data_IF_711426761598
#
_entry.id   IF_711426761598
#
_cell.length_a   1.000
_cell.length_b   1.000
_cell.length_c   1.000
_cell.angle_alpha   90.00
_cell.angle_beta   90.00
_cell.angle_gamma   90.00
#
_symmetry.space_group_name_H-M   'P 1'
#
loop_
_entity.id
_entity.type
_entity.pdbx_description
1 polymer ?
#
# COMPACT_ATOMS: atom_id res chain seq x y z
N UNK A 1 20.69 -22.37 11.21
CA UNK A 1 19.83 -21.45 12.03
C UNK A 1 20.92 -20.34 12.80
N UNK A 2 21.38 -19.22 12.22
CA UNK A 2 22.23 -18.93 13.04
C UNK A 2 21.35 -17.78 13.68
N UNK A 3 21.60 -18.04 15.05
CA UNK A 3 21.72 -17.27 16.32
C UNK A 3 21.81 -16.01 16.65
N UNK A 4 20.73 -15.13 16.39
CA UNK A 4 21.63 -13.48 16.77
C UNK A 4 21.09 -13.50 17.69
N UNK A 5 22.81 -13.35 18.62
CA UNK A 5 24.04 -12.92 19.75
C UNK A 5 23.48 -11.26 19.67
N UNK A 6 22.65 -10.89 20.35
CA UNK A 6 22.46 -9.40 20.66
C UNK A 6 21.25 -9.34 21.42
N UNK A 7 20.96 -7.58 22.21
CA UNK A 7 19.71 -7.36 22.33
C UNK A 7 19.44 -6.87 21.21
N UNK A 8 18.05 -7.13 20.47
CA UNK A 8 17.06 -6.98 19.48
C UNK A 8 16.92 -5.27 19.59
N UNK A 9 18.18 -4.70 19.30
CA UNK A 9 17.86 -3.42 18.52
C UNK A 9 17.18 -2.99 17.57
N UNK A 10 16.45 -2.50 17.82
CA UNK A 10 15.61 -2.28 15.93
C UNK A 10 16.09 -0.84 15.20
N UNK A 11 16.26 -0.05 15.91
CA UNK A 11 16.81 1.53 15.79
C UNK A 11 16.67 2.09 16.80
N UNK A 12 17.29 3.65 17.06
CA UNK A 12 17.09 5.10 17.87
C UNK A 12 17.17 5.91 17.51
N UNK A 13 17.18 6.20 15.79
CA UNK A 13 17.15 6.95 15.09
C UNK A 13 15.87 7.33 14.41
N UNK A 14 15.17 8.03 14.95
CA UNK A 14 13.70 8.43 13.94
C UNK A 14 14.01 9.34 13.27
N UNK A 15 13.62 9.67 11.61
CA UNK A 15 13.47 11.01 10.95
C UNK A 15 11.59 11.29 10.77
N UNK A 16 11.44 12.12 10.74
CA UNK A 16 9.41 12.59 10.50
C UNK A 16 9.79 12.39 8.80
N UNK A 17 8.77 11.98 8.33
CA UNK A 17 8.42 11.99 6.84
C UNK A 17 7.38 13.23 6.56
N UNK A 18 6.91 13.87 7.77
CA UNK A 18 5.70 14.72 7.90
C UNK A 18 4.45 14.19 6.53
N UNK A 19 3.50 14.80 6.72
CA UNK A 19 2.63 14.60 5.88
C UNK A 19 1.03 14.89 6.83
N UNK A 20 0.37 14.83 6.30
CA UNK A 20 -1.17 14.87 7.19
C UNK A 20 -2.13 13.86 6.90
N UNK A 21 -1.44 13.16 7.98
CA UNK A 21 -2.20 11.30 7.68
C UNK A 21 -2.73 11.41 8.68
N UNK A 22 -4.36 10.35 7.80
CA UNK A 22 -4.99 10.38 8.55
C UNK A 22 -5.56 8.69 9.28
N UNK A 23 -4.27 8.12 7.90
CA UNK A 23 -4.27 6.91 8.79
C UNK A 23 -2.88 6.62 9.04
N UNK A 24 -2.71 4.80 9.66
CA UNK A 24 -1.56 4.42 9.21
C UNK A 24 -1.16 4.21 7.99
N UNK A 25 0.04 4.08 7.17
CA UNK A 25 0.62 3.68 6.28
C UNK A 25 0.93 2.25 5.22
N UNK A 26 0.72 1.95 4.34
CA UNK A 26 0.96 0.90 4.02
C UNK A 26 2.79 1.14 3.55
N UNK A 27 3.28 -0.29 3.12
CA UNK A 27 5.07 0.15 2.09
C UNK A 27 5.22 -0.77 1.71
N UNK A 28 5.75 -0.71 0.28
CA UNK A 28 6.48 -1.97 -0.73
C UNK A 28 7.76 -1.44 -0.97
N UNK A 29 8.39 -2.37 -1.03
CA UNK A 29 9.72 -2.53 -1.52
C UNK A 29 9.63 -2.75 -2.53
N UNK A 30 10.12 -2.46 -3.54
CA UNK A 30 10.06 -2.50 -5.21
C UNK A 30 11.37 -2.28 -5.66
N UNK A 31 12.58 -2.01 -5.45
CA UNK A 31 13.53 -2.23 -6.01
C UNK A 31 14.53 -3.23 -5.56
N UNK A 32 15.92 -3.32 -6.33
CA UNK A 32 16.71 -4.43 -6.07
C UNK A 32 17.75 -3.72 -5.14
N UNK A 33 17.44 -2.36 -5.13
CA UNK A 33 18.76 -1.47 -4.31
C UNK A 33 18.52 -1.18 -2.73
N UNK A 34 16.89 -1.44 -2.47
CA UNK A 34 16.51 -1.09 -1.18
C UNK A 34 15.27 0.28 -1.35
N UNK A 35 15.09 0.30 -2.49
CA UNK A 35 13.68 0.94 -2.78
C UNK A 35 12.90 0.83 -2.25
N UNK A 36 12.33 1.66 -1.48
CA UNK A 36 10.92 1.43 -0.75
C UNK A 36 9.82 2.90 -0.78
N UNK A 37 8.44 2.24 -0.83
CA UNK A 37 7.60 3.56 -1.10
C UNK A 37 6.53 2.99 0.12
N UNK A 38 5.74 4.22 0.63
CA UNK A 38 5.18 4.29 1.44
C UNK A 38 3.70 5.02 0.77
N UNK A 39 2.54 4.60 1.41
CA UNK A 39 1.00 4.84 0.92
C UNK A 39 0.38 5.28 2.13
N UNK A 40 -0.34 6.61 2.25
CA UNK A 40 -1.14 6.60 3.27
C UNK A 40 -2.27 7.68 3.38
N UNK A 41 -3.25 7.43 3.51
CA UNK A 41 -4.44 8.70 3.77
C UNK A 41 -4.19 9.73 4.25
N UNK A 42 -4.30 10.81 3.54
CA UNK A 42 -4.38 12.31 4.19
C UNK A 42 -5.50 12.58 4.77
N UNK A 43 -5.48 13.54 5.49
CA UNK A 43 -7.07 14.44 5.87
C UNK A 43 -7.18 15.23 4.70
N UNK A 44 -7.26 15.04 3.47
CA UNK A 44 -7.91 15.45 2.61
C UNK A 44 -8.71 14.43 1.93
N UNK A 45 -8.46 13.34 2.81
CA UNK A 45 -9.26 12.27 1.89
C UNK A 45 -8.63 11.26 0.68
N UNK A 46 -7.35 11.79 0.04
CA UNK A 46 -6.52 11.08 -1.13
C UNK A 46 -5.26 10.41 -0.11
N UNK A 47 -5.33 9.25 -1.33
CA UNK A 47 -4.05 8.40 -1.29
C UNK A 47 -3.12 9.51 -1.26
N UNK A 48 -1.82 9.39 -0.72
CA UNK A 48 -0.77 9.96 -0.91
C UNK A 48 0.26 9.16 -1.03
N UNK A 49 1.40 9.12 -2.10
CA UNK A 49 2.43 8.17 -1.70
C UNK A 49 4.08 9.32 -1.66
N UNK A 50 5.33 8.65 -0.92
CA UNK A 50 6.16 8.90 -0.56
C UNK A 50 7.09 7.73 -0.85
N UNK A 51 8.39 7.97 -1.94
CA UNK A 51 9.32 7.13 -2.14
C UNK A 51 10.78 7.05 -1.56
N UNK A 52 11.53 6.33 -1.60
CA UNK A 52 13.03 6.39 -1.20
C UNK A 52 13.58 5.65 -2.39
N UNK A 53 14.25 6.26 -2.82
CA UNK A 53 15.18 5.66 -3.94
C UNK A 53 16.28 5.48 -3.88
N UNK A 54 16.49 4.82 -2.62
CA UNK A 54 17.69 4.19 -2.81
C UNK A 54 19.18 5.03 -1.89
N UNK A 55 18.74 6.52 -1.84
CA UNK A 55 19.50 7.50 -1.53
C UNK A 55 18.74 8.63 -0.46
N UNK A 56 17.71 9.07 -0.93
CA UNK A 56 16.96 9.99 -0.14
C UNK A 56 15.62 9.86 -0.59
N UNK A 57 14.87 10.41 0.11
CA UNK A 57 13.41 10.00 0.69
C UNK A 57 12.65 11.53 -0.80
N UNK A 58 11.47 10.53 -0.95
CA UNK A 58 11.28 12.38 -2.11
C UNK A 58 9.86 13.01 -1.33
N UNK A 59 9.52 13.83 -2.78
CA UNK A 59 8.23 14.53 -1.74
C UNK A 59 7.05 13.60 -1.64
N UNK A 60 5.71 14.34 -0.89
CA UNK A 60 4.74 13.76 -0.77
C UNK A 60 3.99 13.99 -2.06
N UNK A 61 3.64 12.93 -2.95
CA UNK A 61 2.51 12.88 -4.05
C UNK A 61 0.97 12.41 -3.91
N UNK A 62 0.40 13.04 -4.18
CA UNK A 62 -0.95 12.75 -4.46
C UNK A 62 -1.56 11.86 -5.78
N UNK A 63 -2.08 11.01 -5.23
CA UNK A 63 -2.48 9.75 -5.66
C UNK A 63 -3.99 10.02 -5.87
N UNK A 64 -4.66 10.95 -5.56
CA UNK A 64 -6.03 11.07 -5.93
C UNK A 64 -6.67 10.44 -4.87
N UNK A 65 -8.11 10.45 -5.48
CA UNK A 65 -9.41 9.18 -5.25
C UNK A 65 -10.18 10.09 -3.79
N UNK A 66 -11.34 9.29 -3.59
CA UNK A 66 -11.96 9.57 -2.00
C UNK A 66 -12.42 8.35 -1.13
N UNK A 67 -11.01 8.03 -0.28
CA UNK A 67 -11.05 6.83 0.72
C UNK A 67 -11.33 7.06 1.95
N UNK A 68 -11.45 5.68 2.20
CA UNK A 68 -11.60 5.37 3.97
C UNK A 68 -10.68 4.74 4.39
N UNK A 69 -9.89 4.23 5.29
CA UNK A 69 -8.93 3.65 5.85
C UNK A 69 -7.94 3.46 5.30
N UNK A 70 -6.78 2.72 5.92
CA UNK A 70 -5.52 2.31 5.30
C UNK A 70 -5.48 1.85 4.30
N UNK A 71 -4.79 2.15 3.05
CA UNK A 71 -4.59 1.67 1.72
C UNK A 71 -3.47 0.39 2.23
N UNK A 72 -3.75 -0.74 0.89
CA UNK A 72 -2.53 -1.86 1.23
C UNK A 72 -2.30 -2.07 -0.30
N UNK A 73 -0.72 -2.25 -0.28
CA UNK A 73 0.56 -2.24 -1.07
C UNK A 73 1.18 -3.66 -0.97
N UNK A 74 1.60 -4.12 -2.75
CA UNK A 74 2.73 -5.24 -2.47
C UNK A 74 3.31 -4.53 -3.79
N UNK A 75 4.64 -4.65 -3.83
CA UNK A 75 5.11 -4.76 -5.46
C UNK A 75 5.33 -6.01 -5.71
N UNK A 76 5.07 -5.95 -7.14
CA UNK A 76 5.16 -7.49 -7.78
C UNK A 76 6.64 -7.65 -8.52
N UNK A 77 7.09 -6.51 -8.58
CA UNK A 77 8.59 -7.05 -9.22
C UNK A 77 9.32 -5.14 -9.00
N UNK A 78 11.08 -5.22 -9.42
CA UNK A 78 11.23 -3.67 -9.91
C UNK A 78 10.32 -3.14 -10.63
N UNK A 79 10.09 -1.96 -10.10
CA UNK A 79 8.76 -0.92 -10.90
C UNK A 79 8.18 -0.91 -11.07
N UNK A 80 7.40 -2.13 -9.87
CA UNK A 80 5.76 -2.67 -10.01
C UNK A 80 4.96 -2.63 -9.21
N UNK A 81 4.30 -1.95 -8.82
CA UNK A 81 3.59 -1.77 -7.11
C UNK A 81 1.83 -1.71 -7.91
N UNK A 82 1.24 -2.50 -7.01
CA UNK A 82 -0.44 -2.36 -6.45
C UNK A 82 -0.26 -1.83 -5.09
N UNK A 83 -1.71 -0.72 -5.26
CA UNK A 83 -1.90 -0.29 -4.18
C UNK A 83 -3.39 -0.43 -4.13
N UNK A 84 -4.69 -0.77 -3.36
CA UNK A 84 -5.81 -1.32 -2.79
C UNK A 84 -6.09 -0.32 -1.84
N UNK A 85 -7.35 0.72 -2.45
CA UNK A 85 -7.35 1.28 -0.86
C UNK A 85 -9.11 1.40 -1.05
N UNK A 86 -9.82 0.87 -0.33
CA UNK A 86 -11.46 1.49 -0.02
C UNK A 86 -11.91 2.55 -0.01
N UNK A 87 -12.57 3.17 -1.36
CA UNK A 87 -13.58 4.27 -0.95
C UNK A 87 -14.69 4.50 -0.22
N UNK A 88 -14.57 5.81 0.08
CA UNK A 88 -15.91 6.36 0.84
C UNK A 88 -17.26 5.81 1.02
N UNK A 89 -17.65 5.22 -0.46
CA UNK A 89 -18.87 4.36 -1.14
C UNK A 89 -18.49 2.98 -0.25
N UNK A 90 -17.51 2.61 -0.03
CA UNK A 90 -17.20 0.93 0.44
C UNK A 90 -16.51 0.38 -0.33
N UNK A 91 -16.30 0.93 -1.69
CA UNK A 91 -16.18 -0.10 -2.85
C UNK A 91 -14.26 0.12 -2.65
N UNK A 92 -14.07 -1.70 -2.98
CA UNK A 92 -12.20 -1.75 -3.27
C UNK A 92 -12.24 -0.84 -4.70
N UNK A 93 -11.01 -0.06 -4.48
CA UNK A 93 -10.47 0.57 -5.87
C UNK A 93 -8.97 -0.68 -6.19
N UNK A 94 -8.12 -0.16 -6.92
CA UNK A 94 -6.93 -0.58 -7.35
C UNK A 94 -5.93 0.17 -8.09
N UNK A 95 -5.04 0.75 -7.86
CA UNK A 95 -4.00 1.62 -8.45
C UNK A 95 -2.71 1.10 -8.67
N UNK A 96 -2.06 1.18 -9.60
CA UNK A 96 -0.21 0.33 -10.11
C UNK A 96 0.30 1.42 -10.34
N UNK A 97 1.96 1.37 -10.51
CA UNK A 97 2.40 1.96 -10.77
C UNK A 97 3.46 0.96 -11.67
N UNK A 98 3.46 1.36 -13.20
CA UNK A 98 3.46 0.67 -14.33
C UNK A 98 5.56 0.47 -14.96
N UNK A 99 5.95 1.40 -13.97
CA UNK A 99 7.46 1.75 -14.32
C UNK A 99 7.69 3.08 -14.96
N UNK A 100 6.85 3.78 -15.15
CA UNK A 100 6.68 5.01 -15.84
C UNK A 100 5.49 5.77 -15.25
N UNK A 101 4.66 5.21 -14.76
CA UNK A 101 3.32 5.81 -14.35
C UNK A 101 2.43 5.53 -13.53
N UNK A 102 1.70 6.54 -13.07
CA UNK A 102 0.69 5.82 -12.13
C UNK A 102 -0.34 5.58 -13.03
N UNK A 103 -1.15 4.45 -13.43
CA UNK A 103 -2.24 4.39 -14.10
C UNK A 103 -3.29 4.70 -13.02
N UNK A 104 -4.62 4.85 -13.51
CA UNK A 104 -5.70 5.09 -12.23
C UNK A 104 -6.15 4.81 -12.22
N UNK A 105 -7.10 4.52 -10.47
CA UNK A 105 -7.68 4.08 -10.02
C UNK A 105 -9.02 3.44 -10.97
N UNK A 106 -9.18 1.98 -10.82
CA UNK A 106 -10.22 1.48 -11.05
C UNK A 106 -10.90 0.53 -10.04
N UNK A 107 -12.14 0.38 -9.53
CA UNK A 107 -12.90 -0.67 -9.23
C UNK A 107 -12.63 -2.09 -9.30
N UNK A 108 -12.04 -2.58 -8.17
CA UNK A 108 -12.40 -4.12 -8.08
C UNK A 108 -13.64 -4.80 -8.22
N UNK A 109 -13.49 -5.19 -9.74
CA UNK A 109 -14.85 -6.52 -9.97
C UNK A 109 -14.41 -7.33 -9.44
N UNK A 110 -16.33 -7.73 -8.67
CA UNK A 110 -16.80 -8.97 -7.82
C UNK A 110 -16.11 -8.26 -6.64
N UNK A 111 -15.18 -7.63 -6.02
CA UNK A 111 -14.64 -7.33 -4.57
C UNK A 111 -16.29 -6.82 -3.33
N UNK A 112 -15.91 -7.59 -2.50
CA UNK A 112 -17.18 -7.27 -1.53
C UNK A 112 -17.62 -5.63 -1.37
N UNK A 113 -18.75 -5.92 -1.52
CA UNK A 113 -19.41 -4.06 -1.24
C UNK A 113 -19.59 -3.42 0.73
N UNK A 114 -19.21 -2.24 0.73
CA UNK A 114 -19.11 -1.84 1.99
C UNK A 114 -17.69 -2.54 3.00
N UNK A 115 -16.65 -2.49 1.82
CA UNK A 115 -15.16 -2.62 2.61
C UNK A 115 -15.14 -2.36 3.73
N UNK A 116 -14.22 -2.55 4.50
CA UNK A 116 -13.64 -2.10 5.93
C UNK A 116 -12.02 -1.82 6.00
N UNK A 117 -11.40 -3.17 5.71
CA UNK A 117 -10.23 -3.14 5.43
C UNK A 117 -9.65 -3.68 4.29
N UNK A 118 -8.81 -3.94 4.03
CA UNK A 118 -8.02 -4.17 2.67
C UNK A 118 -6.54 -4.62 3.53
N UNK A 119 -5.79 -6.08 2.71
CA UNK A 119 -4.11 -6.13 2.62
C UNK A 119 -3.89 -6.63 2.08
N UNK A 120 -3.11 -6.98 1.01
CA UNK A 120 -2.27 -7.50 0.03
C UNK A 120 -0.94 -8.28 0.42
N UNK A 121 -0.56 -8.63 -0.47
CA UNK A 121 0.54 -9.48 -0.87
C UNK A 121 1.16 -9.83 -2.20
N UNK A 122 2.15 -9.70 -2.35
CA UNK A 122 2.72 -10.63 -3.64
C UNK A 122 3.54 -11.79 -3.19
N UNK A 123 2.76 -12.82 -4.18
CA UNK A 123 3.42 -14.36 -3.60
C UNK A 123 4.36 -15.04 -4.43
N UNK A 124 5.12 -14.11 -5.20
CA UNK A 124 6.30 -14.40 -6.35
C UNK A 124 5.47 -14.57 -7.85
N UNK A 125 4.37 -15.31 -7.55
CA UNK A 125 3.29 -15.56 -8.95
C UNK A 125 2.02 -15.09 -9.28
N UNK A 126 1.83 -14.99 -7.92
CA UNK A 126 0.33 -13.72 -7.79
C UNK A 126 0.28 -12.99 -6.90
N UNK A 127 -0.60 -11.72 -6.74
CA UNK A 127 -0.79 -11.45 -6.03
C UNK A 127 -2.39 -11.33 -5.35
N UNK A 128 -2.02 -11.77 -4.05
CA UNK A 128 -3.45 -12.37 -2.69
C UNK A 128 -3.77 -10.77 -2.66
N UNK A 129 -5.27 -10.46 -2.40
CA UNK A 129 -5.70 -9.49 -1.69
C UNK A 129 -7.07 -9.80 -0.77
N UNK A 130 -6.97 -9.33 0.61
CA UNK A 130 -7.96 -9.89 1.28
C UNK A 130 -8.60 -8.35 1.61
N UNK A 131 -10.38 -8.69 1.80
CA UNK A 131 -11.01 -8.01 2.43
C UNK A 131 -11.69 -8.09 3.37
N UNK A 132 -11.76 -7.02 4.05
CA UNK A 132 -13.07 -7.39 5.33
C UNK A 132 -14.21 -6.20 5.06
N UNK A 133 -15.53 -7.35 4.40
CA UNK A 133 -16.59 -7.01 4.30
C UNK A 133 -17.86 -6.51 5.13
N UNK A 134 -18.73 -5.94 4.45
CA UNK A 134 -20.09 -4.79 5.29
C UNK A 134 -21.05 -6.28 6.54
N UNK A 135 -20.98 -8.15 5.45
CA UNK A 135 -20.86 -8.98 5.82
C UNK A 135 -20.50 -9.51 7.47
N UNK A 136 -19.11 -8.77 7.67
CA UNK A 136 -18.15 -9.27 8.84
C UNK A 136 -17.17 -10.40 8.19
N UNK A 137 -17.45 -10.86 7.02
CA UNK A 137 -16.52 -11.88 6.53
C UNK A 137 -15.45 -11.60 5.93
N UNK A 138 -14.26 -11.81 6.03
CA UNK A 138 -12.76 -12.13 5.57
C UNK A 138 -13.22 -12.49 3.63
N UNK A 139 -12.66 -11.51 2.77
CA UNK A 139 -12.88 -12.23 1.49
C UNK A 139 -11.26 -12.31 1.11
N UNK A 140 -11.25 -13.39 -0.02
CA UNK A 140 -9.84 -13.54 -0.38
C UNK A 140 -9.97 -13.25 -2.13
N UNK A 141 -8.69 -12.75 -3.13
CA UNK A 141 -9.04 -12.87 -4.38
C UNK A 141 -7.79 -12.74 -4.74
N UNK A 142 -7.16 -13.93 -5.87
CA UNK A 142 -5.94 -13.46 -6.86
C UNK A 142 -5.85 -13.03 -7.54
N UNK A 143 -4.62 -12.32 -8.18
CA UNK A 143 -4.54 -11.28 -9.32
C UNK A 143 -3.46 -12.01 -9.92
N UNK A 144 -3.52 -12.45 -11.18
CA UNK A 144 -2.13 -12.76 -11.97
C UNK A 144 -1.86 -11.55 -12.50
#
# INVERSE_FOLDING_TARGET
MAEEAGPHQVTTHWTPLGGALRTGAAAAAWGTTGETEVFALHEDGQVWERYWDGKSWHGWESLGGGFTGQPAAAARDADRIDVFAIGVDGVLRHRRWDGKRWIDWRDVAGAPRGGRAVACVWSGSRLDVFVWGADSGLHYADLA
#
